data_IF_901033999423
#
_entry.id   IF_901033999423
#
_cell.length_a   1.000
_cell.length_b   1.000
_cell.length_c   1.000
_cell.angle_alpha   90.00
_cell.angle_beta   90.00
_cell.angle_gamma   90.00
#
_symmetry.space_group_name_H-M   'P 1'
#
loop_
_entity.id
_entity.type
_entity.pdbx_description
1 polymer ?
#
# COMPACT_ATOMS: atom_id res chain seq x y z
N UNK A 1 -34.41 -31.42 42.67
CA UNK A 1 -33.23 -30.41 42.46
C UNK A 1 -32.22 -30.73 41.22
N UNK A 2 -31.86 -31.61 40.46
CA UNK A 2 -30.60 -31.81 39.80
C UNK A 2 -31.21 -31.53 37.79
N UNK A 3 -32.42 -31.15 38.14
CA UNK A 3 -32.99 -30.41 36.42
C UNK A 3 -32.88 -29.27 36.63
N UNK A 4 -32.66 -28.07 37.62
CA UNK A 4 -32.83 -27.07 37.15
C UNK A 4 -31.57 -26.43 37.54
N UNK A 5 -30.21 -27.27 37.66
CA UNK A 5 -29.43 -26.92 37.67
C UNK A 5 -29.10 -27.13 36.37
N UNK A 6 -29.23 -28.39 36.08
CA UNK A 6 -28.50 -28.63 34.37
C UNK A 6 -29.51 -27.51 33.00
N UNK A 7 -30.95 -27.08 33.47
CA UNK A 7 -31.25 -25.81 32.26
C UNK A 7 -30.10 -24.51 32.83
N UNK A 8 -30.43 -24.15 33.82
CA UNK A 8 -29.13 -23.13 34.45
C UNK A 8 -27.59 -23.29 33.51
N UNK A 9 -27.13 -24.57 33.72
CA UNK A 9 -25.94 -24.60 33.19
C UNK A 9 -25.67 -24.73 31.49
N UNK A 10 -26.75 -25.27 30.80
CA UNK A 10 -27.30 -25.15 29.28
C UNK A 10 -27.55 -23.36 28.68
N UNK A 11 -28.38 -22.25 29.79
CA UNK A 11 -28.51 -21.54 29.59
C UNK A 11 -27.06 -21.06 29.85
N UNK A 12 -26.21 -20.76 30.75
CA UNK A 12 -25.19 -20.53 30.82
C UNK A 12 -23.90 -20.52 29.58
N UNK A 13 -23.84 -22.19 29.22
CA UNK A 13 -22.70 -22.44 28.22
C UNK A 13 -23.18 -21.27 26.73
N UNK A 14 -24.63 -21.34 26.46
CA UNK A 14 -25.46 -20.63 25.23
C UNK A 14 -25.13 -19.51 25.27
N UNK A 15 -24.70 -18.76 26.20
CA UNK A 15 -25.00 -17.17 26.60
C UNK A 15 -23.27 -16.82 26.23
N UNK A 16 -22.22 -17.83 27.14
CA UNK A 16 -20.59 -17.71 26.16
C UNK A 16 -20.42 -18.21 25.13
N UNK A 17 -21.34 -19.11 24.89
CA UNK A 17 -21.08 -18.94 22.73
C UNK A 17 -21.52 -18.38 22.28
N UNK A 18 -22.68 -17.80 22.66
CA UNK A 18 -22.58 -16.38 21.94
C UNK A 18 -22.06 -15.09 22.03
N UNK A 19 -21.53 -14.87 23.23
CA UNK A 19 -20.53 -13.81 23.66
C UNK A 19 -19.75 -13.52 22.97
N UNK A 20 -18.64 -14.36 23.17
CA UNK A 20 -17.30 -14.49 22.63
C UNK A 20 -17.03 -14.15 20.96
N UNK A 21 -17.87 -14.75 20.45
CA UNK A 21 -17.69 -14.38 18.78
C UNK A 21 -18.28 -12.32 18.53
N UNK A 22 -19.34 -12.03 19.45
CA UNK A 22 -20.06 -10.82 19.35
C UNK A 22 -18.54 -10.07 20.16
N UNK A 23 -18.56 -10.30 20.96
CA UNK A 23 -16.51 -9.50 21.33
C UNK A 23 -16.04 -9.20 20.80
N UNK A 24 -15.31 -10.72 20.16
CA UNK A 24 -14.09 -10.74 18.95
C UNK A 24 -14.36 -9.22 17.90
N UNK A 25 -15.54 -9.94 17.37
CA UNK A 25 -16.05 -9.12 16.09
C UNK A 25 -16.35 -7.71 16.51
N UNK A 26 -16.53 -7.29 17.64
CA UNK A 26 -16.41 -5.48 17.92
C UNK A 26 -15.06 -5.38 18.27
N UNK A 27 -14.93 -6.05 18.92
CA UNK A 27 -13.21 -5.76 19.10
C UNK A 27 -12.21 -5.70 17.80
N UNK A 28 -12.35 -6.61 17.26
CA UNK A 28 -11.88 -6.84 15.40
C UNK A 28 -12.45 -4.98 14.62
N UNK A 29 -13.67 -5.21 14.76
CA UNK A 29 -13.98 -3.61 13.98
C UNK A 29 -13.50 -2.41 14.92
N UNK A 30 -13.53 -2.53 15.72
CA UNK A 30 -12.51 -0.87 16.53
C UNK A 30 -11.16 -0.81 16.17
N UNK A 31 -10.60 -2.11 16.41
CA UNK A 31 -8.95 -2.14 15.78
C UNK A 31 -9.14 -1.86 14.13
N UNK A 32 -9.47 -2.47 13.24
CA UNK A 32 -9.85 -2.04 11.74
C UNK A 32 -10.24 -0.39 11.78
N UNK A 33 -10.86 0.02 12.29
CA UNK A 33 -11.03 1.60 12.53
C UNK A 33 -10.44 2.71 12.83
N UNK A 34 -9.34 1.93 13.84
CA UNK A 34 -8.18 2.57 14.66
C UNK A 34 -7.15 2.33 13.54
N UNK A 35 -6.81 1.22 12.88
CA UNK A 35 -6.15 1.63 11.66
C UNK A 35 -6.04 1.89 10.66
N UNK A 36 -7.48 2.25 9.98
CA UNK A 36 -7.86 3.29 9.14
C UNK A 36 -8.14 4.40 9.21
N UNK A 37 -8.15 5.11 10.66
CA UNK A 37 -7.57 5.95 10.64
C UNK A 37 -6.61 6.40 11.02
N UNK A 38 -5.29 5.96 11.36
CA UNK A 38 -3.99 6.03 11.62
C UNK A 38 -3.74 5.69 10.17
N UNK A 39 -4.17 5.23 9.36
CA UNK A 39 -3.76 5.02 7.93
C UNK A 39 -3.95 6.41 6.71
N UNK A 40 -4.96 7.09 7.20
CA UNK A 40 -5.97 8.11 6.41
C UNK A 40 -6.04 9.35 7.34
N UNK A 41 -5.46 9.34 8.39
CA UNK A 41 -6.02 10.32 9.61
C UNK A 41 -5.06 10.73 10.50
N UNK A 42 -3.19 10.25 10.18
CA UNK A 42 -2.53 10.60 11.66
C UNK A 42 -2.74 12.10 12.47
N UNK A 43 -2.81 11.88 13.44
CA UNK A 43 -2.93 13.36 14.44
C UNK A 43 -1.85 13.68 14.51
N UNK A 44 -0.43 12.90 13.90
CA UNK A 44 0.57 13.41 14.54
C UNK A 44 1.32 14.24 13.34
N UNK A 45 0.39 14.21 12.06
CA UNK A 45 0.80 15.37 11.44
C UNK A 45 1.55 14.54 9.60
N UNK A 46 1.32 13.20 9.62
CA UNK A 46 2.01 12.69 8.29
C UNK A 46 1.35 11.17 8.36
N UNK A 47 0.16 11.47 7.38
CA UNK A 47 -0.29 9.52 7.13
C UNK A 47 0.12 9.21 6.68
N UNK A 48 0.35 7.70 6.73
CA UNK A 48 0.36 6.73 5.53
C UNK A 48 0.30 6.57 4.11
N UNK A 49 -0.79 6.93 3.75
CA UNK A 49 -1.56 7.55 2.86
C UNK A 49 -0.46 8.53 1.60
N UNK A 50 -0.77 9.44 2.66
CA UNK A 50 0.07 10.56 1.94
C UNK A 50 1.50 10.45 1.83
N UNK A 51 2.15 9.44 2.53
CA UNK A 51 3.61 9.16 2.13
C UNK A 51 3.22 8.39 0.33
N UNK A 52 2.43 7.59 0.62
CA UNK A 52 2.35 6.42 -0.29
C UNK A 52 2.05 7.19 -1.52
N UNK A 53 1.14 8.66 -1.47
CA UNK A 53 0.79 9.50 -2.40
C UNK A 53 1.91 10.62 -3.24
N UNK A 54 3.26 10.60 -2.47
CA UNK A 54 4.04 11.07 -2.13
C UNK A 54 4.78 10.21 -3.04
N UNK A 55 5.23 8.89 -3.09
CA UNK A 55 5.94 8.52 -3.97
C UNK A 55 5.42 8.07 -5.07
N UNK A 56 3.97 7.89 -5.32
CA UNK A 56 3.09 8.13 -6.65
C UNK A 56 3.38 8.72 -7.85
N UNK A 57 3.83 9.94 -6.83
CA UNK A 57 4.28 11.17 -7.30
C UNK A 57 5.73 11.33 -8.16
N UNK A 58 6.36 10.97 -7.75
CA UNK A 58 8.10 10.54 -7.37
C UNK A 58 8.00 9.67 -8.52
N UNK A 59 7.48 8.77 -8.40
CA UNK A 59 7.43 7.67 -9.36
C UNK A 59 6.77 7.94 -10.86
N UNK A 60 5.89 9.15 -11.17
CA UNK A 60 5.79 9.45 -12.25
C UNK A 60 6.48 10.68 -13.00
N UNK A 61 7.04 11.31 -12.38
CA UNK A 61 8.34 12.38 -12.22
C UNK A 61 9.62 11.22 -12.99
N UNK A 62 10.11 10.30 -12.64
CA UNK A 62 10.79 9.02 -13.39
C UNK A 62 10.43 8.43 -14.31
N UNK A 63 8.70 8.43 -14.41
CA UNK A 63 8.59 8.04 -15.69
C UNK A 63 9.23 9.43 -16.88
N UNK A 64 8.22 10.36 -16.83
CA UNK A 64 8.31 11.50 -17.03
C UNK A 64 10.25 11.89 -17.81
N UNK A 65 11.00 11.47 -17.17
CA UNK A 65 12.38 11.52 -17.27
C UNK A 65 12.28 10.40 -18.02
N UNK A 66 12.38 9.48 -18.06
CA UNK A 66 13.40 7.97 -18.38
C UNK A 66 12.28 8.34 -20.08
N UNK A 67 10.92 9.06 -19.95
CA UNK A 67 9.87 9.29 -21.59
C UNK A 67 11.09 9.72 -22.48
N UNK A 68 11.83 10.33 -22.27
CA UNK A 68 13.21 11.47 -22.62
C UNK A 68 13.86 11.07 -23.55
N UNK A 69 14.49 9.97 -23.15
CA UNK A 69 15.79 8.90 -23.31
C UNK A 69 15.15 7.70 -23.83
N UNK A 70 13.91 7.11 -24.43
CA UNK A 70 13.44 6.36 -25.01
C UNK A 70 14.02 5.66 -26.23
N UNK A 71 14.05 6.90 -27.01
CA UNK A 71 15.13 7.10 -28.53
C UNK A 71 16.32 6.66 -28.36
N UNK A 72 17.20 6.97 -27.23
CA UNK A 72 18.60 6.61 -27.38
C UNK A 72 18.73 5.22 -26.48
N UNK A 73 17.80 4.76 -25.49
CA UNK A 73 17.61 3.20 -25.17
C UNK A 73 16.25 2.94 -25.04
N UNK A 74 15.98 2.38 -26.15
CA UNK A 74 14.52 1.49 -26.08
C UNK A 74 14.30 0.84 -25.22
N UNK A 75 15.04 -0.10 -23.95
CA UNK A 75 14.77 -0.73 -23.51
C UNK A 75 13.83 0.00 -21.94
N UNK A 76 14.29 1.51 -21.49
CA UNK A 76 13.54 1.98 -21.05
C UNK A 76 12.07 1.64 -21.31
N UNK A 77 11.58 1.60 -22.39
CA UNK A 77 9.87 1.47 -22.22
C UNK A 77 9.37 0.58 -21.71
N UNK A 78 9.95 -0.65 -22.11
CA UNK A 78 9.74 -1.55 -20.66
C UNK A 78 9.50 -1.56 -19.82
N UNK A 79 10.54 -0.86 -19.25
CA UNK A 79 10.87 -0.05 -17.48
C UNK A 79 9.50 0.76 -17.54
N UNK A 80 9.28 1.49 -18.14
CA UNK A 80 8.56 2.79 -17.95
C UNK A 80 7.08 2.17 -17.63
N UNK A 81 6.86 1.06 -18.85
CA UNK A 81 5.28 0.21 -18.48
C UNK A 81 4.66 -0.55 -17.47
N UNK A 82 6.38 -1.19 -17.38
CA UNK A 82 6.07 -1.79 -15.75
C UNK A 82 5.45 -0.87 -14.58
N UNK A 83 6.76 0.26 -14.40
CA UNK A 83 6.30 1.03 -13.27
C UNK A 83 5.05 2.00 -13.53
N UNK A 84 4.73 2.07 -14.34
CA UNK A 84 3.57 2.46 -14.59
C UNK A 84 2.36 1.36 -14.21
N UNK A 85 2.39 0.38 -15.22
CA UNK A 85 1.35 -0.56 -14.32
C UNK A 85 1.07 -0.64 -12.50
N UNK A 86 2.36 -0.29 -12.13
CA UNK A 86 2.26 -0.29 -10.71
C UNK A 86 1.67 0.78 -9.69
N UNK A 87 2.09 1.65 -10.58
CA UNK A 87 1.72 2.81 -10.63
C UNK A 87 -0.48 3.05 -10.11
N UNK A 88 -0.76 2.36 -11.36
CA UNK A 88 -2.02 2.51 -11.65
C UNK A 88 -2.45 1.34 -10.75
N UNK A 89 -1.79 -0.10 -10.38
CA UNK A 89 -2.12 -1.10 -9.52
C UNK A 89 -2.33 -0.72 -7.98
N UNK A 90 -1.47 0.99 -7.30
CA UNK A 90 -1.74 1.14 -6.13
C UNK A 90 -2.68 2.21 -6.16
N UNK A 91 -2.99 2.71 -7.33
CA UNK A 91 -4.24 3.94 -7.06
C UNK A 91 -5.55 2.87 -7.75
N UNK A 92 -5.68 1.92 -7.91
CA UNK A 92 -6.47 0.93 -7.95
C UNK A 92 -7.10 0.14 -6.38
N UNK A 93 -5.96 0.04 -5.98
CA UNK A 93 -6.11 -0.90 -4.25
C UNK A 93 -6.59 0.23 -3.42
N UNK A 94 -7.06 1.39 -3.09
CA UNK A 94 -7.25 2.25 -2.23
C UNK A 94 -8.46 1.36 -1.31
N UNK A 95 -8.39 1.34 -0.06
CA UNK A 95 -8.88 0.75 0.93
C UNK A 95 -8.46 -0.49 0.49
N UNK A 96 -7.78 -1.14 -0.26
CA UNK A 96 -7.72 -2.37 0.33
C UNK A 96 -6.29 -2.54 0.83
N UNK A 97 -5.60 -2.50 2.61
CA UNK A 97 -4.24 -1.85 2.83
C UNK A 97 -3.14 -3.48 2.37
N UNK A 98 -3.96 -4.56 2.08
CA UNK A 98 -3.16 -5.40 1.60
C UNK A 98 -2.59 -4.99 0.51
N UNK A 99 -3.36 -4.89 -0.60
CA UNK A 99 -3.51 -4.47 -1.96
C UNK A 99 -2.22 -3.41 -2.02
N UNK A 100 -3.01 -2.23 -1.29
CA UNK A 100 -1.90 -1.24 -1.36
C UNK A 100 -0.29 -1.38 -1.25
N UNK A 101 0.03 -1.97 0.21
CA UNK A 101 0.90 -2.60 0.40
C UNK A 101 1.96 -3.56 -0.51
N UNK A 102 1.18 -4.26 -1.23
CA UNK A 102 1.63 -5.54 -2.36
C UNK A 102 1.92 -4.25 -3.59
N UNK A 103 1.01 -3.41 -3.76
CA UNK A 103 1.43 -2.52 -5.27
C UNK A 103 2.40 -1.69 -4.93
N UNK A 104 2.54 -0.97 -3.72
CA UNK A 104 4.01 -0.22 -3.14
C UNK A 104 4.97 -0.98 -3.09
N UNK A 105 5.17 -2.33 -2.81
CA UNK A 105 6.27 -2.91 -2.75
C UNK A 105 6.68 -3.34 -3.96
N UNK A 106 5.98 -3.61 -5.53
CA UNK A 106 6.12 -3.69 -6.55
C UNK A 106 6.18 -2.45 -7.34
N UNK A 107 5.70 -1.27 -6.90
CA UNK A 107 6.33 -0.22 -7.20
C UNK A 107 7.88 0.39 -7.20
N UNK A 108 8.20 -0.26 -5.73
CA UNK A 108 9.88 0.21 -5.26
C UNK A 108 10.41 -0.52 -6.42
N UNK A 109 10.46 -1.64 -6.74
CA UNK A 109 11.06 -3.05 -7.41
C UNK A 109 11.10 -2.11 -9.04
N UNK A 110 10.10 -1.93 -9.71
CA UNK A 110 9.78 -1.30 -10.64
C UNK A 110 10.47 -0.21 -10.97
N UNK A 111 10.33 1.05 -9.77
CA UNK A 111 11.12 2.28 -9.48
C UNK A 111 12.56 2.11 -9.91
N UNK A 112 13.12 1.11 -9.18
CA UNK A 112 14.53 0.94 -9.49
C UNK A 112 15.50 0.16 -10.23
N UNK A 113 14.49 -0.30 -11.07
CA UNK A 113 14.86 -0.99 -12.12
C UNK A 113 15.00 -0.09 -13.57
N UNK A 114 13.44 1.19 -13.71
CA UNK A 114 13.86 1.63 -14.50
C UNK A 114 14.91 3.24 -14.18
N UNK A 115 14.95 3.38 -13.15
CA UNK A 115 16.68 4.06 -12.13
C UNK A 115 17.61 3.62 -12.50
N UNK A 116 17.67 2.10 -12.69
CA UNK A 116 19.15 1.59 -13.03
C UNK A 116 19.39 1.49 -14.34
N UNK A 117 18.24 1.39 -15.01
CA UNK A 117 18.27 1.14 -16.67
C UNK A 117 18.79 3.53 -17.01
N UNK A 118 17.99 3.65 -15.94
CA UNK A 118 18.29 5.54 -16.96
C UNK A 118 19.69 5.86 -16.47
N UNK A 119 20.50 5.43 -15.40
CA UNK A 119 21.74 5.30 -14.91
C UNK A 119 22.68 4.52 -15.81
N UNK A 120 22.11 3.46 -16.83
CA UNK A 120 23.34 2.74 -18.09
C UNK A 120 22.81 4.33 -19.45
N UNK A 121 22.04 5.01 -19.47
CA UNK A 121 21.69 5.86 -20.17
C UNK A 121 22.62 7.28 -20.32
N UNK A 122 22.93 7.63 -21.03
CA UNK A 122 23.83 9.46 -21.56
C UNK A 122 22.68 10.32 -21.02
N UNK A 123 22.70 10.58 -19.84
CA UNK A 123 21.13 11.62 -19.15
C UNK A 123 22.53 12.76 -19.40
N UNK A 124 21.76 14.06 -20.00
CA UNK A 124 21.37 15.85 -19.71
C UNK A 124 22.10 15.41 -18.10
N UNK A 125 23.10 16.93 -18.37
CA UNK A 125 23.53 17.40 -16.93
C UNK A 125 22.31 18.41 -15.95
N UNK A 126 21.29 18.53 -16.69
CA UNK A 126 19.62 18.98 -16.20
C UNK A 126 19.35 17.46 -15.31
N UNK A 127 19.10 16.42 -16.44
CA UNK A 127 18.87 14.85 -16.22
C UNK A 127 19.19 14.17 -14.52
N UNK A 128 20.81 14.68 -14.98
CA UNK A 128 21.71 13.65 -14.25
C UNK A 128 21.51 13.91 -12.55
N UNK A 129 21.10 15.20 -12.52
CA UNK A 129 20.46 15.45 -10.71
C UNK A 129 18.97 14.75 -10.59
N UNK A 130 18.29 14.14 -11.02
CA UNK A 130 16.70 13.60 -10.94
C UNK A 130 17.04 12.44 -9.85
N UNK A 131 17.91 11.47 -10.48
CA UNK A 131 18.11 10.16 -10.46
C UNK A 131 18.88 10.64 -8.38
N UNK A 132 19.41 11.68 -7.98
CA UNK A 132 20.26 11.29 -6.79
C UNK A 132 19.33 12.36 -5.68
N UNK A 133 18.26 12.38 -6.23
CA UNK A 133 16.99 13.37 -5.63
C UNK A 133 15.59 12.42 -5.05
N UNK A 134 15.85 11.07 -5.24
CA UNK A 134 14.86 10.14 -5.53
C UNK A 134 14.98 8.94 -4.50
#
# INVERSE_FOLDING_TARGET
MKKKNAAGAIVLAAAIVLAVPLGVHTSLTELREEAENTYYYDNTGYAVYEGLEERQATANNLITVAERYTSENPALTGLIGDLEYTVRLAQNSYGDFAGEAQANQMMTGAAQALYDGLKNTQLSEEDEKYPDQL
#
